data_IF_967766426061
#
_entry.id   IF_967766426061
#
_cell.length_a   1.000
_cell.length_b   1.000
_cell.length_c   1.000
_cell.angle_alpha   90.00
_cell.angle_beta   90.00
_cell.angle_gamma   90.00
#
_symmetry.space_group_name_H-M   'P 1'
#
loop_
_entity.id
_entity.type
_entity.pdbx_description
1 polymer ?
#
# COMPACT_ATOMS: atom_id res chain seq x y z
N UNK A 1 27.75 -9.47 8.25
CA UNK A 1 26.61 -8.55 8.83
C UNK A 1 25.37 -8.83 7.50
N UNK A 2 25.80 -8.91 6.18
CA UNK A 2 25.45 -8.95 4.69
C UNK A 2 24.40 -10.12 4.69
N UNK A 3 24.84 -11.35 5.97
CA UNK A 3 23.99 -12.95 5.74
C UNK A 3 23.19 -12.72 6.02
N UNK A 4 23.00 -11.67 7.45
CA UNK A 4 21.81 -12.17 8.26
C UNK A 4 20.65 -11.02 7.69
N UNK A 5 20.99 -10.00 7.48
CA UNK A 5 19.98 -9.01 6.25
C UNK A 5 19.27 -10.39 5.07
N UNK A 6 20.25 -11.16 4.70
CA UNK A 6 19.35 -11.38 3.32
C UNK A 6 18.58 -12.61 4.06
N UNK A 7 18.76 -13.61 4.99
CA UNK A 7 18.12 -14.32 5.70
C UNK A 7 16.77 -13.97 6.26
N UNK A 8 16.96 -12.39 7.17
CA UNK A 8 15.81 -11.92 7.71
C UNK A 8 14.74 -11.45 6.83
N UNK A 9 15.34 -11.21 5.29
CA UNK A 9 14.70 -11.07 4.41
C UNK A 9 13.95 -11.99 4.19
N UNK A 10 14.15 -12.92 3.70
CA UNK A 10 13.77 -14.61 3.10
C UNK A 10 12.82 -15.03 3.83
N UNK A 11 13.02 -14.98 5.89
CA UNK A 11 12.55 -15.52 6.70
C UNK A 11 11.00 -14.42 6.72
N UNK A 12 11.14 -13.36 6.51
CA UNK A 12 9.80 -12.52 6.16
C UNK A 12 9.22 -12.68 4.95
N UNK A 13 9.37 -12.96 3.66
CA UNK A 13 8.89 -13.36 2.84
C UNK A 13 8.00 -14.46 3.12
N UNK A 14 8.80 -15.74 3.40
CA UNK A 14 8.20 -16.64 3.09
C UNK A 14 6.74 -16.82 4.33
N UNK A 15 7.36 -16.45 6.05
CA UNK A 15 6.12 -16.22 6.66
C UNK A 15 4.98 -15.64 5.81
N UNK A 16 4.95 -14.03 5.45
CA UNK A 16 4.20 -13.46 4.78
C UNK A 16 3.15 -14.61 3.43
N UNK A 17 4.03 -15.37 2.63
CA UNK A 17 3.36 -16.18 2.01
C UNK A 17 2.84 -17.08 2.92
N UNK A 18 2.94 -17.73 3.47
CA UNK A 18 2.41 -18.64 4.37
C UNK A 18 1.22 -18.03 4.98
N UNK A 19 0.80 -17.10 5.92
CA UNK A 19 0.15 -16.19 6.05
C UNK A 19 -0.94 -16.01 5.05
N UNK A 20 -0.72 -15.86 3.68
CA UNK A 20 -1.21 -15.44 2.31
C UNK A 20 -2.17 -16.48 1.64
N UNK A 21 -1.27 -17.79 2.08
CA UNK A 21 -2.21 -19.04 1.65
C UNK A 21 -3.26 -19.41 2.42
N UNK A 22 -2.86 -19.06 3.81
CA UNK A 22 -4.07 -19.14 5.32
C UNK A 22 -4.93 -17.90 5.63
N UNK A 23 -4.67 -17.01 4.48
CA UNK A 23 -5.60 -16.35 4.62
C UNK A 23 -5.47 -14.82 5.91
N UNK A 24 -4.66 -15.30 6.53
CA UNK A 24 -3.96 -14.59 7.76
C UNK A 24 -3.82 -13.53 7.62
N UNK A 25 -5.26 -12.55 6.87
CA UNK A 25 -5.19 -11.03 6.51
C UNK A 25 -4.58 -10.55 7.83
N UNK A 26 -4.81 -10.07 9.08
CA UNK A 26 -4.32 -9.27 10.52
C UNK A 26 -3.48 -9.50 10.67
N UNK A 27 -2.70 -10.77 10.44
CA UNK A 27 -1.31 -10.66 10.43
C UNK A 27 -0.59 -10.45 9.60
N UNK A 28 -0.90 -10.39 8.67
CA UNK A 28 0.09 -9.67 7.83
C UNK A 28 -0.22 -8.46 7.65
N UNK A 29 -0.96 -8.05 7.72
CA UNK A 29 -1.14 -6.41 8.21
C UNK A 29 -0.22 -5.76 9.10
N UNK A 30 -0.61 -6.32 10.35
CA UNK A 30 0.16 -6.55 11.49
C UNK A 30 1.44 -6.14 11.65
N UNK A 31 1.96 -7.91 10.63
CA UNK A 31 3.32 -7.83 10.81
C UNK A 31 4.11 -6.40 10.10
N UNK A 32 3.45 -6.11 8.69
CA UNK A 32 3.79 -5.01 8.22
C UNK A 32 4.12 -3.72 8.44
N UNK A 33 2.31 -3.61 9.21
CA UNK A 33 2.52 -2.09 9.50
C UNK A 33 2.70 -1.76 11.30
N UNK A 34 3.57 -1.83 11.56
CA UNK A 34 4.45 -1.67 13.15
C UNK A 34 3.64 -0.19 12.91
N UNK A 35 4.00 0.39 14.29
CA UNK A 35 3.36 1.77 14.43
C UNK A 35 3.66 2.73 13.94
N UNK A 36 4.84 3.19 13.25
CA UNK A 36 5.76 4.07 12.74
C UNK A 36 5.29 3.37 10.88
N UNK A 37 5.11 2.45 10.59
CA UNK A 37 4.64 1.99 9.11
C UNK A 37 3.58 2.85 8.58
N UNK A 38 3.77 3.48 7.29
CA UNK A 38 2.15 3.49 6.70
C UNK A 38 2.64 3.16 5.32
N UNK A 39 1.45 3.24 4.52
CA UNK A 39 1.96 3.20 2.96
C UNK A 39 2.45 3.72 2.09
N UNK A 40 2.62 5.10 2.53
CA UNK A 40 3.76 5.78 2.53
C UNK A 40 5.30 5.39 2.73
N UNK A 41 5.32 5.11 3.55
CA UNK A 41 6.90 4.63 4.10
C UNK A 41 7.67 3.30 3.45
N UNK A 42 6.89 1.85 2.62
CA UNK A 42 7.09 1.37 1.86
C UNK A 42 7.41 1.97 0.50
N UNK A 43 7.17 2.93 0.20
CA UNK A 43 8.14 2.95 -1.13
C UNK A 43 9.64 4.02 -0.41
N UNK A 44 10.06 3.29 0.68
CA UNK A 44 11.42 4.21 1.26
C UNK A 44 12.89 3.52 0.87
N UNK A 45 12.48 2.05 0.40
CA UNK A 45 13.79 1.57 -0.38
C UNK A 45 12.90 0.39 -1.45
N UNK A 46 13.13 -0.71 -2.17
CA UNK A 46 13.07 -1.62 -3.36
C UNK A 46 12.52 -3.04 -2.76
N UNK A 47 13.37 -3.18 -1.55
CA UNK A 47 12.87 -4.41 -0.62
C UNK A 47 11.33 -3.73 -0.22
N UNK A 48 11.13 -2.50 0.37
CA UNK A 48 9.94 -2.74 1.08
C UNK A 48 8.39 -2.45 -0.47
N UNK A 49 9.60 -2.20 -1.56
CA UNK A 49 8.11 -1.39 -2.70
C UNK A 49 7.80 -3.52 -3.60
N UNK A 50 9.18 -3.72 -3.71
CA UNK A 50 9.24 -5.46 -4.35
C UNK A 50 8.12 -6.33 -3.18
N UNK A 51 8.79 -6.88 -2.11
CA UNK A 51 8.79 -7.64 -1.13
C UNK A 51 7.27 -7.42 -0.12
N UNK A 52 7.07 -6.23 0.38
CA UNK A 52 6.15 -5.85 1.38
C UNK A 52 4.95 -5.16 0.68
N UNK A 53 5.16 -4.61 -0.12
CA UNK A 53 3.95 -3.92 -0.78
C UNK A 53 3.01 -4.80 -1.40
N UNK A 54 3.25 -5.82 -1.89
CA UNK A 54 2.33 -6.85 -2.46
C UNK A 54 1.12 -6.84 -1.34
N UNK A 55 2.22 -8.02 -0.22
CA UNK A 55 0.91 -8.36 0.86
C UNK A 55 0.40 -7.14 1.72
N UNK A 56 0.74 -5.92 1.87
CA UNK A 56 0.42 -4.98 2.19
C UNK A 56 -0.73 -4.64 2.04
N UNK A 57 -0.87 -4.14 -0.02
CA UNK A 57 -1.99 -3.95 -0.13
C UNK A 57 -2.77 -4.85 0.19
N UNK A 58 -2.47 -6.11 -0.47
CA UNK A 58 -3.47 -7.51 -0.59
C UNK A 58 -4.32 -7.49 0.80
N UNK A 59 -3.37 -7.61 1.72
CA UNK A 59 -3.64 -7.48 3.45
C UNK A 59 -5.29 -6.72 3.23
N UNK A 60 -4.81 -5.36 3.29
CA UNK A 60 -5.52 -4.35 3.64
C UNK A 60 -6.80 -4.05 2.99
N UNK A 61 -6.71 -4.62 1.65
CA UNK A 61 -8.18 -5.07 0.91
C UNK A 61 -8.72 -5.82 1.09
N UNK A 62 -8.35 -7.08 1.26
CA UNK A 62 -9.06 -8.14 1.92
C UNK A 62 -9.34 -7.74 3.36
N UNK A 63 -9.22 -6.80 4.15
CA UNK A 63 -9.69 -6.40 5.51
C UNK A 63 -10.75 -5.63 5.51
N UNK A 64 -10.70 -4.38 4.36
CA UNK A 64 -11.42 -3.58 3.95
C UNK A 64 -12.96 -4.48 3.68
N UNK A 65 -12.94 -5.77 2.80
CA UNK A 65 -14.19 -6.36 2.27
C UNK A 65 -14.72 -7.50 3.77
N UNK A 66 -13.98 -8.07 4.11
CA UNK A 66 -14.49 -8.99 4.94
C UNK A 66 -13.55 -9.07 6.30
N UNK A 67 -12.89 -7.86 6.52
CA UNK A 67 -12.34 -7.81 8.03
C UNK A 67 -13.79 -7.07 9.15
N UNK A 68 -13.58 -7.17 10.40
CA UNK A 68 -14.69 -6.77 11.25
C UNK A 68 -14.59 -5.49 11.14
N UNK A 69 -15.03 -4.52 11.76
CA UNK A 69 -15.38 -2.78 11.63
C UNK A 69 -14.15 -2.66 11.93
N UNK A 70 -13.53 -2.38 13.38
CA UNK A 70 -12.62 -2.04 13.84
C UNK A 70 -10.99 -2.10 12.51
N UNK A 71 -11.10 -3.63 11.62
CA UNK A 71 -10.01 -3.57 10.87
C UNK A 71 -10.39 -3.31 9.59
N UNK A 72 -11.64 -2.71 9.18
CA UNK A 72 -11.81 -2.01 8.04
C UNK A 72 -11.54 -0.90 7.81
N UNK A 73 -11.91 0.26 9.12
CA UNK A 73 -11.32 1.39 9.54
C UNK A 73 -9.91 1.13 9.41
N UNK A 74 -9.19 0.27 9.86
CA UNK A 74 -7.33 0.71 10.21
C UNK A 74 -6.78 0.31 8.49
N UNK A 75 -7.92 0.02 7.71
CA UNK A 75 -7.48 -0.71 6.09
C UNK A 75 -8.08 0.23 5.48
N UNK A 76 -8.43 1.29 5.32
CA UNK A 76 -9.02 3.15 5.00
C UNK A 76 -7.58 3.40 4.33
N UNK A 77 -6.81 3.45 5.07
CA UNK A 77 -5.67 4.08 4.83
C UNK A 77 -5.18 3.75 3.75
N UNK A 78 -5.20 2.75 3.00
CA UNK A 78 -5.26 2.29 2.02
C UNK A 78 -6.16 3.52 0.62
N UNK A 79 -7.33 3.44 1.17
CA UNK A 79 -8.47 4.29 -0.31
C UNK A 79 -7.44 5.40 0.01
N UNK A 80 -7.16 6.39 1.22
CA UNK A 80 -6.48 7.47 1.65
C UNK A 80 -5.62 7.74 0.74
N UNK A 81 -4.77 7.06 0.73
CA UNK A 81 -3.52 7.03 0.16
C UNK A 81 -3.63 6.64 -1.62
N UNK A 82 -4.50 6.24 -1.86
CA UNK A 82 -4.82 5.75 -3.03
C UNK A 82 -5.30 7.29 -3.56
N UNK A 83 -6.14 7.51 -3.00
CA UNK A 83 -7.30 8.65 -3.42
C UNK A 83 -6.03 10.43 -2.96
N UNK A 84 -4.96 10.76 -2.36
CA UNK A 84 -4.04 11.25 -2.27
C UNK A 84 -3.28 11.61 -3.26
N UNK A 85 -3.43 10.37 -4.23
CA UNK A 85 -2.64 9.97 -5.62
C UNK A 85 -3.25 10.38 -6.60
N UNK A 86 -4.55 10.57 -6.81
CA UNK A 86 -4.85 10.77 -7.93
C UNK A 86 -5.17 12.54 -7.51
N UNK A 87 -5.62 13.26 -6.67
CA UNK A 87 -5.95 14.06 -5.86
C UNK A 87 -4.95 15.73 -6.44
N UNK A 88 -3.64 15.18 -6.69
CA UNK A 88 -2.30 15.89 -6.24
C UNK A 88 -2.65 16.44 -8.24
N UNK A 89 -3.24 15.82 -8.82
CA UNK A 89 -3.28 16.47 -10.46
C UNK A 89 -4.13 17.43 -10.63
N UNK A 90 -5.50 17.78 -10.12
CA UNK A 90 -6.41 18.63 -10.39
C UNK A 90 -6.04 20.36 -10.32
N UNK A 91 -5.34 20.39 -8.83
CA UNK A 91 -4.64 21.68 -8.71
C UNK A 91 -3.54 22.17 -9.57
N UNK A 92 -2.67 21.37 -10.61
CA UNK A 92 -1.54 21.92 -10.99
C UNK A 92 -1.22 22.90 -12.04
N UNK A 93 -2.54 23.55 -12.16
CA UNK A 93 -3.06 24.39 -13.27
C UNK A 93 -2.03 25.66 -13.04
N UNK A 94 -1.40 26.30 -11.52
CA UNK A 94 -0.82 27.32 -10.84
C UNK A 94 -0.05 27.13 -10.05
N UNK A 95 0.98 27.86 -9.98
CA UNK A 95 1.93 28.57 -9.64
C UNK A 95 3.32 27.18 -9.10
N UNK A 96 4.56 27.84 -9.95
CA UNK A 96 5.52 27.83 -9.68
C UNK A 96 6.48 27.51 -8.80
N UNK A 97 6.37 26.40 -7.88
CA UNK A 97 7.91 25.89 -6.80
C UNK A 97 7.35 24.54 -5.83
N UNK A 98 7.85 23.77 -6.72
CA UNK A 98 7.49 22.02 -6.17
C UNK A 98 7.81 20.83 -7.15
N UNK A 99 8.98 20.86 -7.50
CA UNK A 99 9.34 20.23 -8.83
C UNK A 99 9.60 18.48 -8.39
N UNK A 100 10.27 18.53 -7.19
CA UNK A 100 10.49 16.96 -6.59
C UNK A 100 9.29 16.33 -6.08
N UNK A 101 8.21 16.47 -5.08
CA UNK A 101 7.37 16.28 -4.77
C UNK A 101 6.02 15.80 -5.42
N UNK A 102 5.97 16.59 -6.90
CA UNK A 102 5.18 16.27 -7.63
C UNK A 102 5.54 15.33 -8.81
N UNK A 103 6.57 15.55 -9.11
CA UNK A 103 7.38 14.00 -10.00
C UNK A 103 7.20 12.43 -8.78
N UNK A 104 7.94 12.90 -8.07
CA UNK A 104 7.45 11.32 -6.93
C UNK A 104 5.85 11.01 -6.96
N UNK A 105 5.27 11.65 -6.68
CA UNK A 105 3.84 11.50 -6.88
C UNK A 105 3.36 10.91 -7.82
N UNK A 106 3.95 11.33 -9.17
CA UNK A 106 3.01 10.71 -10.82
C UNK A 106 4.08 9.28 -10.94
N UNK A 107 4.93 9.33 -10.04
CA UNK A 107 5.49 8.22 -10.48
C UNK A 107 4.91 6.90 -9.71
N UNK A 108 4.63 7.38 -7.80
CA UNK A 108 4.05 6.85 -7.65
C UNK A 108 2.59 5.95 -7.95
N UNK A 109 1.67 6.90 -8.75
CA UNK A 109 0.79 6.79 -9.19
C UNK A 109 0.76 6.14 -10.20
N UNK A 110 1.55 6.23 -11.36
CA UNK A 110 1.81 5.35 -12.67
C UNK A 110 2.38 3.84 -12.33
N UNK A 111 2.94 3.92 -10.87
CA UNK A 111 3.33 2.53 -10.18
C UNK A 111 2.10 1.81 -10.00
N UNK A 112 1.59 2.15 -9.47
CA UNK A 112 0.21 1.81 -8.56
C UNK A 112 -0.76 1.44 -9.49
N UNK A 113 -1.58 2.59 -10.72
CA UNK A 113 -1.91 2.58 -11.93
C UNK A 113 -1.95 1.09 -12.26
N UNK A 114 -0.69 1.08 -12.60
CA UNK A 114 0.25 -0.21 -13.52
C UNK A 114 0.11 -1.39 -12.48
N UNK A 115 0.48 -1.71 -11.43
CA UNK A 115 0.79 -2.99 -10.39
C UNK A 115 -0.88 -3.48 -10.01
N UNK A 116 -1.20 -2.59 -9.57
CA UNK A 116 -2.63 -2.68 -8.72
C UNK A 116 -3.87 -1.65 -9.12
N UNK A 117 -4.46 -1.97 -10.63
CA UNK A 117 -5.30 -1.63 -11.14
C UNK A 117 -6.87 -2.20 -10.63
N UNK A 118 -6.72 -3.69 -10.30
CA UNK A 118 -7.98 -3.92 -9.48
C UNK A 118 -8.05 -3.68 -8.15
N UNK A 119 -7.24 -3.54 -7.27
CA UNK A 119 -7.25 -3.21 -5.80
C UNK A 119 -7.73 -1.83 -6.06
N UNK A 120 -7.13 -0.90 -7.14
CA UNK A 120 -7.35 0.53 -7.12
C UNK A 120 -9.03 0.67 -7.23
N UNK A 121 -9.09 0.15 -8.51
CA UNK A 121 -10.75 -0.16 -8.73
C UNK A 121 -11.70 -0.50 -7.36
N UNK A 122 -11.17 -1.55 -6.86
CA UNK A 122 -12.03 -1.91 -5.76
C UNK A 122 -12.36 -1.12 -4.73
N UNK A 123 -10.92 -0.24 -4.17
CA UNK A 123 -11.33 0.68 -3.18
C UNK A 123 -12.21 2.02 -3.40
N UNK A 124 -12.53 2.36 -4.67
CA UNK A 124 -13.49 3.22 -5.71
C UNK A 124 -14.85 2.80 -5.10
N UNK A 125 -15.05 1.77 -5.44
CA UNK A 125 -16.42 0.67 -5.33
C UNK A 125 -16.53 0.43 -4.02
N UNK A 126 -15.63 0.63 -3.13
CA UNK A 126 -16.05 0.40 -2.04
C UNK A 126 -16.71 1.87 -0.59
N UNK A 127 -15.69 3.11 -1.61
CA UNK A 127 -15.90 4.03 -1.20
C UNK A 127 -17.23 4.70 -1.90
N UNK A 128 -17.74 4.00 -2.80
CA UNK A 128 -18.96 4.55 -3.42
C UNK A 128 -18.91 5.71 -4.14
N UNK A 129 -17.67 5.79 -4.58
CA UNK A 129 -17.24 7.22 -5.77
C UNK A 129 -17.39 6.91 -6.86
N UNK A 130 -18.57 7.25 -7.36
CA UNK A 130 -18.76 6.69 -8.86
C UNK A 130 -18.99 8.15 -9.91
N UNK A 131 -17.97 8.95 -9.27
CA UNK A 131 -17.76 10.35 -10.06
C UNK A 131 -16.86 10.31 -10.89
#
# INVERSE_FOLDING_TARGET
MIHIRIEHEFWTQSMLNCCNQLNHWTIISKHIFLPNTTVHTLWSNAYQINCLMPYAVTSKLKLLISGTEQEQLDAEDLCRFFNHLSTITTNTATTTTTTSSSETTFVKRSYIEKQYPFELATCFLYQKDFD
#
